data_IF_050756730815
#
_entry.id   IF_050756730815
#
_cell.length_a   1.000
_cell.length_b   1.000
_cell.length_c   1.000
_cell.angle_alpha   90.00
_cell.angle_beta   90.00
_cell.angle_gamma   90.00
#
_symmetry.space_group_name_H-M   'P 1'
#
loop_
_entity.id
_entity.type
_entity.pdbx_description
1 polymer ?
#
# COMPACT_ATOMS: atom_id res chain seq x y z
N UNK A 1 13.90 11.22 15.75
CA UNK A 1 12.68 10.84 14.86
C UNK A 1 12.24 9.06 15.74
N UNK A 2 10.97 9.59 15.78
CA UNK A 2 9.94 8.42 16.40
C UNK A 2 10.10 6.91 15.52
N UNK A 3 10.43 6.33 15.67
CA UNK A 3 10.30 4.20 14.97
C UNK A 3 8.63 4.52 14.76
N UNK A 4 8.72 3.90 12.99
CA UNK A 4 6.98 3.81 12.81
C UNK A 4 6.65 2.83 13.39
N UNK A 5 4.99 2.59 13.99
CA UNK A 5 5.07 1.10 14.78
C UNK A 5 5.79 1.08 16.11
N UNK A 6 6.45 2.06 16.90
CA UNK A 6 7.08 2.17 17.76
C UNK A 6 8.77 0.80 17.33
N UNK A 7 8.38 0.71 16.25
CA UNK A 7 9.60 -0.50 16.03
C UNK A 7 9.38 -1.52 16.29
N UNK A 8 8.11 -2.01 16.22
CA UNK A 8 7.35 -3.37 16.32
C UNK A 8 7.06 -3.65 14.76
N UNK A 9 7.55 -5.13 14.36
CA UNK A 9 7.15 -5.61 13.68
C UNK A 9 5.66 -5.03 12.11
N UNK A 10 5.32 -4.88 11.44
CA UNK A 10 4.12 -5.16 10.95
C UNK A 10 4.11 -5.74 9.48
N UNK A 11 2.95 -5.55 9.05
CA UNK A 11 2.45 -6.25 7.97
C UNK A 11 1.05 -6.52 7.89
N UNK A 12 0.20 -6.20 6.51
CA UNK A 12 -0.26 -6.30 6.18
C UNK A 12 -1.45 -7.70 6.76
N UNK A 13 -2.85 -7.79 7.02
CA UNK A 13 -3.89 -8.79 7.13
C UNK A 13 -4.05 -9.70 5.93
N UNK A 14 -4.61 -10.39 6.57
CA UNK A 14 -5.66 -11.64 5.71
C UNK A 14 -6.69 -10.42 4.81
N UNK A 15 -6.90 -9.47 5.71
CA UNK A 15 -7.99 -8.63 5.30
C UNK A 15 -7.63 -7.75 4.59
N UNK A 16 -6.94 -7.21 3.81
CA UNK A 16 -6.21 -6.42 2.92
C UNK A 16 -5.05 -6.82 2.38
N UNK A 17 -4.85 -8.18 1.84
CA UNK A 17 -4.11 -8.87 1.06
C UNK A 17 -4.54 -9.71 0.26
N UNK A 18 -3.81 -10.15 -1.57
CA UNK A 18 -4.65 -10.31 -2.04
C UNK A 18 -5.53 -9.86 -3.03
N UNK A 19 -5.41 -8.83 -3.06
CA UNK A 19 -6.34 -7.44 -3.93
C UNK A 19 -7.61 -7.45 -3.06
N UNK A 20 -8.21 -7.95 -1.94
CA UNK A 20 -8.61 -7.11 -0.98
C UNK A 20 -8.66 -6.32 -0.38
N UNK A 21 -7.54 -4.99 -0.46
CA UNK A 21 -7.41 -3.31 -0.10
C UNK A 21 -7.72 -2.74 -1.62
N UNK A 22 -8.52 -1.99 -1.74
CA UNK A 22 -8.96 -1.41 -2.76
C UNK A 22 -8.84 0.31 -2.45
N UNK A 23 -8.29 0.75 -3.35
CA UNK A 23 -8.70 2.69 -3.15
C UNK A 23 -9.23 2.84 -4.46
N UNK A 24 -8.94 4.51 -4.49
CA UNK A 24 -9.23 5.34 -5.67
C UNK A 24 -9.05 7.08 -5.39
N UNK A 25 -8.70 7.80 -6.21
CA UNK A 25 -8.45 9.21 -6.32
C UNK A 25 -9.89 9.73 -6.43
N UNK A 26 -10.18 10.51 -5.73
CA UNK A 26 -11.16 11.71 -5.65
C UNK A 26 -10.12 12.69 -7.18
N UNK A 27 -9.40 13.46 -6.50
CA UNK A 27 -8.66 15.02 -7.02
C UNK A 27 -7.48 14.35 -7.04
N UNK A 28 -6.07 15.19 -6.44
CA UNK A 28 -5.10 14.85 -6.58
C UNK A 28 -4.29 13.69 -5.19
N UNK A 29 -5.69 13.66 -4.01
CA UNK A 29 -5.53 12.58 -3.01
C UNK A 29 -5.70 10.86 -3.57
N UNK A 30 -5.11 9.92 -3.17
CA UNK A 30 -5.75 8.36 -2.83
C UNK A 30 -5.90 7.95 -1.74
N UNK A 31 -7.55 8.00 -1.69
CA UNK A 31 -8.00 6.91 -0.35
C UNK A 31 -8.42 5.74 -0.94
N UNK A 32 -8.18 4.96 0.76
CA UNK A 32 -7.81 3.40 0.80
C UNK A 32 -9.22 3.11 1.16
N UNK A 33 -9.99 2.19 0.45
CA UNK A 33 -11.67 1.68 1.19
C UNK A 33 -11.36 0.29 2.20
N UNK A 34 -12.19 0.84 3.13
CA UNK A 34 -12.27 -0.50 4.08
C UNK A 34 -13.08 -1.78 3.22
N UNK A 35 -12.16 -3.28 3.26
CA UNK A 35 -12.68 -4.22 2.66
C UNK A 35 -13.85 -4.70 3.26
N UNK A 36 -14.39 -4.20 4.50
CA UNK A 36 -15.16 -4.71 5.35
C UNK A 36 -16.76 -4.12 5.73
N UNK A 37 -16.37 -2.68 5.47
CA UNK A 37 -17.32 -1.87 5.25
C UNK A 37 -17.77 -1.69 3.77
N UNK A 38 -17.26 -2.09 3.00
CA UNK A 38 -17.99 -2.13 1.29
C UNK A 38 -16.70 -0.90 0.66
N UNK A 39 -16.96 -0.69 -0.84
CA UNK A 39 -15.92 -0.28 -1.22
C UNK A 39 -15.97 1.47 -1.71
N UNK A 40 -16.78 2.07 -0.47
CA UNK A 40 -16.62 3.49 -0.76
C UNK A 40 -16.16 4.29 1.38
N UNK A 41 -16.25 3.52 2.25
CA UNK A 41 -15.83 3.86 3.12
C UNK A 41 -14.32 4.18 3.23
N UNK A 42 -13.96 5.22 3.13
CA UNK A 42 -12.75 5.61 3.36
C UNK A 42 -11.71 5.14 4.85
N UNK A 43 -10.88 4.65 4.67
CA UNK A 43 -9.86 4.37 5.89
C UNK A 43 -9.05 5.41 6.41
N UNK A 44 -8.59 5.63 7.35
CA UNK A 44 -8.10 6.52 8.07
C UNK A 44 -6.33 6.04 7.76
N UNK A 45 -5.18 7.13 7.49
CA UNK A 45 -4.09 6.99 7.45
C UNK A 45 -3.66 7.51 9.28
N UNK A 46 -3.46 6.71 10.04
CA UNK A 46 -2.90 6.96 11.51
C UNK A 46 -1.17 7.57 11.34
N UNK A 47 -0.53 6.67 10.97
CA UNK A 47 0.87 6.71 11.24
C UNK A 47 2.00 6.47 9.74
N UNK A 48 2.60 7.10 9.31
CA UNK A 48 3.74 6.76 7.63
C UNK A 48 5.21 6.25 8.59
N UNK A 49 5.87 5.48 7.59
CA UNK A 49 6.91 5.41 8.05
C UNK A 49 7.99 4.88 6.73
N UNK A 50 8.97 5.50 6.77
CA UNK A 50 9.61 4.88 5.56
C UNK A 50 10.65 4.48 5.91
N UNK A 51 10.65 3.04 5.62
CA UNK A 51 11.05 1.42 5.77
C UNK A 51 12.37 1.57 4.81
N UNK A 52 12.15 1.77 3.88
CA UNK A 52 13.29 1.94 2.26
C UNK A 52 13.72 3.44 1.80
N UNK A 53 14.47 3.87 1.49
CA UNK A 53 15.22 5.26 1.01
C UNK A 53 16.69 4.82 0.57
N UNK A 54 16.69 4.84 -0.79
CA UNK A 54 17.91 4.33 -1.26
C UNK A 54 18.37 4.81 -2.97
N UNK A 55 19.45 4.89 -3.10
CA UNK A 55 20.09 4.36 -4.55
C UNK A 55 18.91 3.76 -5.14
N UNK A 56 18.71 3.74 -6.71
CA UNK A 56 18.39 2.81 -7.55
C UNK A 56 18.93 1.79 -7.96
N UNK A 57 18.69 0.52 -7.00
CA UNK A 57 19.26 -0.79 -6.99
C UNK A 57 18.60 -1.90 -8.19
N UNK A 58 17.13 -1.62 -7.78
CA UNK A 58 16.63 -2.52 -8.55
C UNK A 58 16.32 -1.97 -10.47
N UNK A 59 16.81 -3.03 -10.92
CA UNK A 59 16.27 -2.70 -12.14
C UNK A 59 16.34 -1.42 -13.13
N UNK A 60 17.40 -0.70 -12.91
CA UNK A 60 18.08 0.52 -13.39
C UNK A 60 17.92 0.73 -14.60
N UNK A 61 18.48 -0.17 -15.78
CA UNK A 61 17.74 -0.03 -17.20
C UNK A 61 16.86 -0.10 -17.80
N UNK A 62 15.71 -1.15 -17.36
CA UNK A 62 14.36 -0.66 -17.71
C UNK A 62 13.21 -0.13 -16.60
N UNK A 63 13.96 1.23 -16.07
CA UNK A 63 13.27 2.04 -15.01
C UNK A 63 13.86 3.36 -15.12
N UNK A 64 14.08 3.76 -16.01
CA UNK A 64 15.21 4.88 -16.44
C UNK A 64 14.51 6.29 -15.91
N UNK A 65 13.27 6.76 -15.26
CA UNK A 65 12.97 8.04 -14.70
C UNK A 65 13.18 7.74 -13.67
N UNK A 66 13.26 6.73 -12.86
CA UNK A 66 13.53 6.33 -11.69
C UNK A 66 14.72 7.24 -11.20
N UNK A 67 14.60 8.08 -9.95
CA UNK A 67 15.75 8.29 -9.34
C UNK A 67 15.99 8.36 -8.42
N UNK A 68 15.77 7.28 -7.20
CA UNK A 68 15.72 6.32 -6.06
C UNK A 68 14.40 5.41 -6.23
N UNK A 69 15.06 4.36 -5.12
CA UNK A 69 14.18 3.32 -4.67
C UNK A 69 13.30 3.60 -3.19
N UNK A 70 12.37 3.31 -2.82
CA UNK A 70 11.66 3.67 -1.77
C UNK A 70 10.93 2.78 -1.37
N UNK A 71 10.28 2.75 -0.07
CA UNK A 71 9.16 2.21 0.38
C UNK A 71 8.39 2.69 1.63
N UNK A 72 7.60 3.18 1.59
CA UNK A 72 6.35 3.91 2.70
C UNK A 72 5.47 2.92 3.31
N UNK A 73 5.34 2.51 4.09
CA UNK A 73 4.28 2.02 5.08
C UNK A 73 3.43 3.08 5.18
N UNK A 74 1.82 2.56 5.29
CA UNK A 74 0.93 3.58 6.45
C UNK A 74 0.57 1.96 6.91
N UNK A 75 0.46 2.93 8.53
CA UNK A 75 -0.90 2.26 9.22
C UNK A 75 -2.07 2.70 8.81
N UNK A 76 -3.22 2.02 9.06
CA UNK A 76 -4.68 2.45 8.37
C UNK A 76 -5.64 1.64 9.29
N UNK A 77 -6.68 2.49 9.43
CA UNK A 77 -7.84 2.52 10.34
C UNK A 77 -9.16 2.68 9.31
N UNK A 78 -10.00 1.72 10.36
CA UNK A 78 -11.56 1.90 9.76
C UNK A 78 -12.49 2.75 11.02
N UNK A 79 -13.11 3.91 11.57
CA UNK A 79 -13.89 3.81 12.37
C UNK A 79 -14.78 3.32 12.59
N UNK A 80 -15.37 2.57 11.85
CA UNK A 80 -16.80 2.01 11.33
C UNK A 80 -16.30 0.53 12.24
N UNK A 81 -15.58 -0.29 11.59
CA UNK A 81 -15.88 -1.47 11.92
C UNK A 81 -14.45 -1.98 12.71
N UNK A 82 -13.65 -1.13 13.03
CA UNK A 82 -12.40 -0.91 14.06
C UNK A 82 -11.29 -1.72 13.20
N UNK A 83 -11.05 -2.28 12.01
CA UNK A 83 -9.84 -2.35 11.41
C UNK A 83 -8.41 -1.58 11.95
N UNK A 84 -7.68 -2.16 11.71
CA UNK A 84 -6.68 -1.94 12.09
C UNK A 84 -5.38 -2.85 11.08
N UNK A 85 -4.80 -1.54 10.51
CA UNK A 85 -3.82 -3.09 9.48
C UNK A 85 -2.53 -1.81 8.88
N UNK A 86 -1.94 -2.66 7.77
CA UNK A 86 -0.57 -1.88 7.10
C UNK A 86 -0.74 -2.04 5.85
N UNK A 87 0.12 -1.72 5.13
CA UNK A 87 0.15 -1.25 4.00
C UNK A 87 1.53 -0.38 3.40
N UNK A 88 1.94 -1.26 2.55
CA UNK A 88 3.19 -0.55 1.87
C UNK A 88 3.13 -0.12 0.90
N UNK A 89 3.34 0.90 0.62
CA UNK A 89 3.61 1.26 -1.39
C UNK A 89 5.01 1.71 -1.76
N UNK A 90 5.33 0.62 -2.54
CA UNK A 90 6.68 0.55 -3.11
C UNK A 90 7.16 0.72 -4.59
N UNK A 91 8.40 1.47 -4.53
CA UNK A 91 8.67 1.02 -6.42
C UNK A 91 9.77 0.45 -6.26
N UNK A 92 9.79 -0.64 -5.33
CA UNK A 92 10.76 -1.66 -5.79
C UNK A 92 9.90 -2.96 -6.55
N UNK A 93 9.06 -2.88 -5.98
CA UNK A 93 8.28 -4.13 -6.05
C UNK A 93 7.45 -4.49 -7.59
N UNK A 94 6.40 -5.46 -7.83
CA UNK A 94 5.90 -5.85 -8.96
C UNK A 94 5.27 -4.46 -9.73
N UNK A 95 6.17 -3.84 -10.56
CA UNK A 95 5.80 -2.57 -11.69
C UNK A 95 5.72 -3.46 -12.64
N UNK A 96 4.31 -3.53 -13.45
CA UNK A 96 4.17 -3.40 -15.15
C UNK A 96 3.65 -5.17 -15.08
N UNK A 97 3.02 -5.49 -13.82
CA UNK A 97 2.07 -6.75 -14.12
C UNK A 97 0.84 -6.83 -13.63
N UNK A 98 0.01 -7.83 -13.87
CA UNK A 98 -1.36 -7.36 -13.25
C UNK A 98 -1.73 -8.78 -12.29
N UNK A 99 -2.05 -8.25 -11.27
CA UNK A 99 -2.96 -8.51 -9.89
C UNK A 99 -3.47 -9.40 -9.86
N UNK A 100 -4.60 -9.60 -11.32
CA UNK A 100 -5.70 -10.34 -11.68
C UNK A 100 -5.21 -11.25 -12.91
N UNK A 101 -4.50 -12.47 -12.47
CA UNK A 101 -5.37 -13.20 -13.34
C UNK A 101 -6.61 -13.51 -13.31
N UNK A 102 -7.66 -12.51 -14.30
CA UNK A 102 -8.70 -12.89 -14.14
C UNK A 102 -8.54 -13.40 -15.52
N UNK A 103 -9.18 -14.94 -14.87
CA UNK A 103 -9.96 -15.80 -16.21
C UNK A 103 -10.98 -15.43 -16.72
N UNK A 104 -10.73 -15.24 -18.12
CA UNK A 104 -11.53 -15.02 -19.16
C UNK A 104 -12.29 -16.43 -19.50
N UNK A 105 -13.36 -16.33 -18.85
CA UNK A 105 -14.52 -17.37 -19.46
C UNK A 105 -15.49 -17.03 -19.95
N UNK A 106 -14.83 -17.20 -21.70
CA UNK A 106 -15.96 -17.20 -22.89
C UNK A 106 -15.82 -18.56 -23.46
#
# INVERSE_FOLDING_TARGET
MRKFNNGKPFYGSEAITKGKLTGKTDTDYFYFFCPKCGDTHILQILDFGIVHDGPVEYSKEKRPKVKRDFTIAFELYCPECKLHDFVKISNLGWQGGKLKNVHWAV
#
